data_IF_313082498439
#
_entry.id   IF_313082498439
#
_cell.length_a   1.000
_cell.length_b   1.000
_cell.length_c   1.000
_cell.angle_alpha   90.00
_cell.angle_beta   90.00
_cell.angle_gamma   90.00
#
_symmetry.space_group_name_H-M   'P 1'
#
loop_
_entity.id
_entity.type
_entity.pdbx_description
1 polymer ?
#
# COMPACT_ATOMS: atom_id res chain seq x y z
N UNK A 1 1.94 -8.85 8.53
CA UNK A 1 3.08 -8.57 9.50
C UNK A 1 3.20 -7.12 9.03
N UNK A 2 3.80 -6.32 10.26
CA UNK A 2 4.01 -4.92 10.46
C UNK A 2 5.45 -4.46 10.58
N UNK A 3 5.55 -3.51 9.47
CA UNK A 3 7.33 -2.79 9.53
C UNK A 3 7.19 -1.56 9.52
N UNK A 4 7.81 -1.34 11.37
CA UNK A 4 7.76 -0.22 11.66
C UNK A 4 8.64 1.06 11.09
N UNK A 5 8.56 2.11 11.18
CA UNK A 5 9.56 3.32 10.08
C UNK A 5 10.35 2.88 8.82
N UNK A 6 9.34 2.13 8.27
CA UNK A 6 9.79 1.17 7.12
C UNK A 6 9.14 2.18 5.92
N UNK A 7 7.77 2.94 6.00
CA UNK A 7 7.53 3.48 4.65
C UNK A 7 8.28 4.50 3.43
N UNK A 8 8.90 4.02 2.68
CA UNK A 8 9.54 4.77 1.55
C UNK A 8 8.59 6.11 0.90
N UNK A 9 7.42 6.34 1.35
CA UNK A 9 6.69 7.83 1.19
C UNK A 9 6.81 8.73 1.95
N UNK A 10 6.49 7.88 3.32
CA UNK A 10 6.85 9.47 4.26
C UNK A 10 7.77 8.88 5.85
N UNK A 11 8.82 7.88 5.06
CA UNK A 11 10.04 7.89 6.01
C UNK A 11 9.82 7.59 7.72
N UNK A 12 8.81 8.32 8.08
CA UNK A 12 8.40 7.48 9.41
C UNK A 12 7.31 6.82 9.98
N UNK A 13 6.77 6.27 8.41
CA UNK A 13 5.62 5.33 8.95
C UNK A 13 5.63 4.09 9.02
N UNK A 14 4.72 3.15 9.03
CA UNK A 14 4.23 1.94 9.85
C UNK A 14 4.08 1.67 8.10
N UNK A 15 4.51 0.24 7.55
CA UNK A 15 3.78 -0.84 6.87
C UNK A 15 3.34 -1.93 7.01
N UNK A 16 1.78 -2.08 6.36
CA UNK A 16 1.45 -3.41 6.86
C UNK A 16 0.89 -4.16 5.81
N UNK A 17 1.33 -5.32 5.73
CA UNK A 17 0.92 -6.35 4.82
C UNK A 17 -0.15 -7.08 4.70
N UNK A 18 -0.91 -7.11 3.63
CA UNK A 18 -2.04 -7.61 3.68
C UNK A 18 -2.69 -8.36 2.39
N UNK A 19 -3.37 -9.25 1.96
CA UNK A 19 -3.83 -9.79 0.98
C UNK A 19 -5.31 -9.54 1.06
N UNK A 20 -5.69 -9.31 -0.94
CA UNK A 20 -6.76 -9.27 -1.48
C UNK A 20 -7.01 -10.42 -2.33
N UNK A 21 -8.06 -10.13 -3.11
CA UNK A 21 -8.03 -11.11 -4.24
C UNK A 21 -7.77 -11.25 -5.65
N UNK A 22 -6.66 -9.84 -5.61
CA UNK A 22 -5.66 -9.83 -6.55
C UNK A 22 -4.13 -10.19 -6.28
N UNK A 23 -3.99 -10.26 -4.57
CA UNK A 23 -2.80 -10.98 -4.86
C UNK A 23 -2.17 -10.21 -3.29
N UNK A 24 -1.01 -10.13 -2.78
CA UNK A 24 -0.17 -9.88 -1.52
C UNK A 24 0.20 -8.25 -2.04
N UNK A 25 -0.50 -7.34 -1.01
CA UNK A 25 -0.12 -5.83 -1.22
C UNK A 25 0.59 -5.09 0.47
N UNK A 26 1.12 -4.00 0.34
CA UNK A 26 2.12 -3.85 1.68
C UNK A 26 1.09 -1.86 1.53
N UNK A 27 0.96 -1.36 2.53
CA UNK A 27 -0.25 -0.19 2.81
C UNK A 27 0.46 0.46 3.82
N UNK A 28 0.67 2.03 4.12
CA UNK A 28 1.28 2.78 4.81
C UNK A 28 0.05 3.04 5.62
N UNK A 29 -0.09 2.77 7.15
CA UNK A 29 -1.36 3.19 7.84
C UNK A 29 -1.23 5.23 7.96
N UNK A 30 -0.25 5.40 8.30
CA UNK A 30 0.19 6.66 8.22
C UNK A 30 -0.11 7.72 6.81
N UNK A 31 0.41 7.65 5.80
CA UNK A 31 0.31 8.66 5.08
C UNK A 31 -0.42 7.81 3.57
N UNK A 32 -1.28 5.90 3.41
CA UNK A 32 -1.43 6.14 2.73
C UNK A 32 -0.82 5.50 1.53
N UNK A 33 0.48 5.52 1.57
CA UNK A 33 1.57 4.96 0.45
C UNK A 33 0.71 2.81 0.27
N UNK A 34 0.32 2.42 -1.04
CA UNK A 34 0.34 1.24 -1.34
C UNK A 34 0.83 1.15 -2.71
N UNK A 35 1.44 -0.49 -2.36
CA UNK A 35 2.12 -1.00 -3.06
C UNK A 35 2.14 -2.46 -3.33
N UNK A 36 1.61 -3.05 -4.04
CA UNK A 36 1.51 -4.68 -4.79
C UNK A 36 3.06 -5.64 -4.59
N UNK A 37 3.25 -6.56 -3.83
CA UNK A 37 3.90 -7.10 -3.48
C UNK A 37 3.63 -8.56 -4.58
N UNK A 38 4.68 -7.93 -5.85
CA UNK A 38 4.57 -9.20 -6.83
C UNK A 38 5.39 -10.13 -6.17
N UNK A 39 5.14 -11.55 -5.80
CA UNK A 39 5.61 -12.57 -5.77
C UNK A 39 6.63 -12.99 -6.84
N UNK A 40 7.98 -12.44 -6.65
CA UNK A 40 9.18 -13.07 -7.37
C UNK A 40 9.43 -14.56 -7.72
N UNK A 41 8.60 -15.28 -7.97
CA UNK A 41 9.02 -16.61 -8.29
C UNK A 41 9.14 -16.49 -9.53
N UNK A 42 10.19 -16.05 -10.50
CA UNK A 42 10.03 -15.75 -12.11
C UNK A 42 10.31 -14.33 -12.08
N UNK A 43 11.71 -14.04 -12.50
CA UNK A 43 11.83 -12.90 -13.05
C UNK A 43 10.92 -12.29 -14.13
N UNK A 44 10.81 -10.96 -13.83
CA UNK A 44 10.29 -10.14 -15.16
C UNK A 44 9.38 -8.87 -14.59
N UNK A 45 10.63 -7.73 -14.28
CA UNK A 45 9.53 -6.23 -13.67
C UNK A 45 8.25 -5.34 -14.00
N UNK A 46 7.34 -5.32 -13.69
CA UNK A 46 7.16 -3.58 -13.25
C UNK A 46 6.27 -3.60 -11.99
N UNK A 47 7.11 -2.57 -11.42
CA UNK A 47 5.70 -1.91 -10.07
C UNK A 47 4.88 -1.33 -10.48
N UNK A 48 3.40 -1.92 -10.69
CA UNK A 48 2.37 -1.20 -10.65
C UNK A 48 2.14 -0.32 -9.91
N UNK A 49 2.46 1.52 -11.14
CA UNK A 49 2.11 2.90 -10.75
C UNK A 49 0.62 2.45 -10.81
N UNK A 50 -0.25 3.01 -9.92
CA UNK A 50 -1.25 2.99 -9.83
C UNK A 50 -2.60 2.80 -8.47
N UNK A 51 -1.72 3.71 -7.72
CA UNK A 51 -3.10 3.96 -6.85
C UNK A 51 -3.61 5.50 -7.33
N UNK A 52 -5.30 5.19 -8.07
CA UNK A 52 -6.22 5.69 -7.91
C UNK A 52 -6.76 6.19 -6.87
N UNK A 53 -6.60 7.57 -6.81
CA UNK A 53 -7.39 8.53 -5.27
C UNK A 53 -8.43 7.62 -5.11
N UNK A 54 -9.09 7.15 -4.46
CA UNK A 54 -9.97 6.82 -3.65
C UNK A 54 -10.19 8.36 -3.50
N UNK A 55 -11.33 9.08 -3.67
CA UNK A 55 -11.67 10.04 -2.44
C UNK A 55 -12.40 9.81 -1.57
N UNK A 56 -11.87 10.43 -0.66
CA UNK A 56 -12.17 10.18 1.06
C UNK A 56 -13.42 10.93 1.08
N UNK A 57 -14.62 10.20 0.92
CA UNK A 57 -15.73 10.62 0.95
C UNK A 57 -15.98 11.67 2.02
N UNK A 58 -15.92 12.51 2.50
CA UNK A 58 -16.04 13.46 4.21
C UNK A 58 -17.80 13.20 4.44
N UNK A 59 -17.52 12.17 5.22
CA UNK A 59 -18.96 12.15 6.16
C UNK A 59 -19.58 13.10 6.04
N UNK A 60 -21.08 13.28 5.58
CA UNK A 60 -21.58 14.62 5.80
C UNK A 60 -22.86 14.27 7.12
N UNK A 61 -22.19 14.47 8.30
CA UNK A 61 -23.16 14.64 9.31
C UNK A 61 -24.04 15.46 8.63
N UNK A 62 -25.46 15.55 9.35
CA UNK A 62 -26.41 16.93 9.21
C UNK A 62 -27.38 16.59 10.88
#
# INVERSE_FOLDING_TARGET
MIRLKSCPKCKTGDITIDRDHYGWYEYCIQCGYMSDLVNVAGSGQKPASGSEKRPILPDKGG
#
